data_IF_658009652795
#
_entry.id   IF_658009652795
#
_cell.length_a   1.000
_cell.length_b   1.000
_cell.length_c   1.000
_cell.angle_alpha   90.00
_cell.angle_beta   90.00
_cell.angle_gamma   90.00
#
_symmetry.space_group_name_H-M   'P 1'
#
loop_
_entity.id
_entity.type
_entity.pdbx_description
1 polymer ?
#
# COMPACT_ATOMS: atom_id res chain seq x y z
N UNK A 1 32.83 28.13 21.22
CA UNK A 1 33.22 27.31 20.00
C UNK A 1 31.93 26.58 19.20
N UNK A 2 30.66 27.15 18.89
CA UNK A 2 29.33 26.72 18.42
C UNK A 2 29.61 26.58 17.23
N UNK A 3 29.36 24.81 17.02
CA UNK A 3 29.58 24.62 15.44
C UNK A 3 28.43 24.36 15.05
N UNK A 4 28.56 25.44 14.00
CA UNK A 4 26.94 25.67 13.07
C UNK A 4 27.02 24.99 11.70
N UNK A 5 26.61 23.76 12.35
CA UNK A 5 25.95 23.18 11.07
C UNK A 5 24.70 23.76 10.24
N UNK A 6 25.17 24.27 8.95
CA UNK A 6 24.65 24.90 8.08
C UNK A 6 23.65 23.57 7.41
N UNK A 7 22.81 22.79 7.93
CA UNK A 7 22.17 22.10 7.43
C UNK A 7 20.56 22.29 7.44
N UNK A 8 19.97 23.40 6.78
CA UNK A 8 18.50 23.73 6.20
C UNK A 8 18.21 22.87 5.65
N UNK A 9 17.36 21.88 5.79
CA UNK A 9 17.23 21.43 4.93
C UNK A 9 15.02 21.03 5.11
N UNK A 10 13.96 21.07 4.17
CA UNK A 10 13.05 21.41 4.85
C UNK A 10 12.32 19.98 3.97
N UNK A 11 12.11 19.06 4.66
CA UNK A 11 10.91 17.30 4.67
C UNK A 11 9.81 17.36 5.06
N UNK A 12 9.32 16.89 4.16
CA UNK A 12 7.71 16.87 4.02
C UNK A 12 7.58 15.67 3.78
N UNK A 13 6.71 14.90 4.28
CA UNK A 13 5.72 13.22 4.37
C UNK A 13 3.98 13.32 4.30
N UNK A 14 3.46 13.17 3.55
CA UNK A 14 2.16 12.73 4.07
C UNK A 14 1.72 11.14 4.44
N UNK A 15 0.76 11.24 5.04
CA UNK A 15 -0.13 9.76 5.11
C UNK A 15 -1.25 9.96 4.63
N UNK A 16 -2.75 8.79 3.89
CA UNK A 16 -3.47 8.50 3.59
C UNK A 16 -4.24 7.24 4.60
N UNK A 17 -5.45 7.95 4.78
CA UNK A 17 -5.98 6.87 5.89
C UNK A 17 -6.20 5.39 5.42
N UNK A 18 -6.79 4.50 5.90
CA UNK A 18 -7.24 3.47 5.37
C UNK A 18 -8.36 3.34 4.30
N UNK A 19 -9.16 4.42 4.27
CA UNK A 19 -10.80 4.43 3.56
C UNK A 19 -10.44 5.28 2.57
N UNK A 20 -8.89 5.60 2.19
CA UNK A 20 -8.40 6.03 0.63
C UNK A 20 -8.23 4.98 -0.54
N UNK A 21 -9.05 5.25 -1.47
CA UNK A 21 -9.21 3.95 -2.58
C UNK A 21 -8.11 3.33 -2.98
N UNK A 22 -7.19 4.25 -2.49
CA UNK A 22 -5.50 3.57 -3.40
C UNK A 22 -5.36 2.45 -2.00
N UNK A 23 -5.40 2.82 -0.45
CA UNK A 23 -5.29 1.88 0.59
C UNK A 23 -6.42 0.38 0.41
N UNK A 24 -7.99 0.99 0.08
CA UNK A 24 -8.54 -0.14 0.23
C UNK A 24 -7.95 -1.09 -1.22
N UNK A 25 -7.56 -0.73 -2.17
CA UNK A 25 -6.98 -1.51 -2.77
C UNK A 25 -5.76 -2.18 -2.32
N UNK A 26 -4.92 -1.54 -1.96
CA UNK A 26 -3.84 -2.58 -1.24
C UNK A 26 -4.36 -3.62 -0.21
N UNK A 27 -5.19 -3.05 0.57
CA UNK A 27 -5.54 -4.37 1.65
C UNK A 27 -6.71 -5.08 0.69
N UNK A 28 -7.19 -4.89 0.02
CA UNK A 28 -8.21 -6.06 -0.92
C UNK A 28 -6.85 -7.43 -1.56
N UNK A 29 -5.78 -6.73 -2.39
CA UNK A 29 -4.93 -7.71 -2.81
C UNK A 29 -4.16 -8.45 -1.68
N UNK A 30 -3.39 -7.94 -1.02
CA UNK A 30 -2.93 -8.18 0.17
C UNK A 30 -3.83 -9.32 1.35
N UNK A 31 -5.42 -8.89 1.56
CA UNK A 31 -5.61 -10.16 2.08
C UNK A 31 -6.30 -11.10 1.13
N UNK A 32 -6.21 -11.20 -0.57
CA UNK A 32 -6.10 -12.08 -1.42
C UNK A 32 -4.71 -13.03 -1.36
N UNK A 33 -3.48 -12.44 -1.31
CA UNK A 33 -2.06 -12.67 -1.13
C UNK A 33 -1.87 -13.61 0.36
N UNK A 34 -2.66 -12.91 1.23
CA UNK A 34 -2.50 -13.71 2.65
C UNK A 34 -3.95 -15.26 2.84
N UNK A 35 -4.94 -14.71 1.93
CA UNK A 35 -6.09 -16.01 1.98
C UNK A 35 -5.16 -17.21 1.18
N UNK A 36 -4.23 -16.59 -0.09
CA UNK A 36 -3.49 -18.09 -0.69
C UNK A 36 -2.26 -18.20 0.30
N UNK A 37 -1.40 -17.91 0.12
CA UNK A 37 -0.42 -18.30 1.63
C UNK A 37 -0.68 -19.04 2.44
N UNK A 38 -2.05 -18.65 3.34
CA UNK A 38 -2.62 -19.52 4.44
C UNK A 38 -2.67 -20.88 3.62
N UNK A 39 -3.13 -21.15 2.29
CA UNK A 39 -3.33 -22.80 2.08
C UNK A 39 -2.32 -23.22 1.06
N UNK A 40 -1.32 -22.32 0.41
CA UNK A 40 -0.39 -22.31 0.14
C UNK A 40 1.48 -21.68 0.04
N UNK A 41 1.83 -22.06 1.37
CA UNK A 41 2.92 -21.19 1.34
C UNK A 41 3.91 -20.80 -0.28
N UNK A 42 3.76 -21.67 -1.21
CA UNK A 42 4.12 -21.54 -2.26
C UNK A 42 3.63 -20.87 -3.35
N UNK A 43 2.58 -20.47 -2.94
CA UNK A 43 1.49 -19.37 -4.17
C UNK A 43 2.54 -18.56 -4.53
N UNK A 44 2.16 -18.44 -6.35
CA UNK A 44 2.73 -17.32 -6.61
C UNK A 44 1.34 -16.31 -7.33
N UNK A 45 1.04 -14.85 -6.43
CA UNK A 45 0.02 -13.96 -6.50
C UNK A 45 0.51 -12.74 -7.25
N UNK A 46 0.30 -12.13 -8.25
CA UNK A 46 0.19 -10.62 -8.51
C UNK A 46 -1.23 -10.28 -8.87
N UNK A 47 -1.37 -9.81 -7.84
CA UNK A 47 -3.36 -9.67 -7.52
C UNK A 47 -2.94 -7.69 -7.54
N UNK A 48 -3.84 -7.40 -8.65
CA UNK A 48 -3.55 -6.46 -8.86
C UNK A 48 -5.85 -5.99 -8.35
N UNK A 49 -5.36 -4.81 -7.67
CA UNK A 49 -7.09 -4.23 -7.52
C UNK A 49 -7.59 -2.81 -7.85
N UNK A 50 -8.55 -2.67 -8.87
CA UNK A 50 -9.45 -1.45 -8.97
C UNK A 50 -10.45 -0.82 -8.20
N UNK A 51 -10.69 -0.20 -7.44
CA UNK A 51 -12.09 0.00 -7.22
C UNK A 51 -12.49 1.46 -7.88
N UNK A 52 -13.61 1.64 -8.10
CA UNK A 52 -14.44 2.83 -8.45
C UNK A 52 -15.63 2.44 -7.60
N UNK A 53 -16.74 3.79 -7.42
CA UNK A 53 -17.65 3.26 -6.92
C UNK A 53 -18.36 2.16 -6.41
N UNK A 54 -19.36 1.50 -7.02
CA UNK A 54 -20.13 0.23 -6.87
C UNK A 54 -19.15 -0.84 -7.63
N UNK A 55 -17.80 -0.79 -7.65
CA UNK A 55 -17.38 -1.52 -8.48
C UNK A 55 -15.99 -1.91 -8.11
N UNK A 56 -15.41 -3.25 -7.72
CA UNK A 56 -14.02 -3.70 -7.87
C UNK A 56 -13.74 -4.91 -8.77
N UNK A 57 -12.60 -4.10 -9.37
CA UNK A 57 -11.79 -5.26 -10.64
C UNK A 57 -10.86 -5.87 -9.93
N UNK A 58 -10.78 -7.42 -10.30
CA UNK A 58 -9.44 -7.84 -9.36
C UNK A 58 -9.03 -8.06 -10.90
N UNK A 59 -7.78 -7.89 -11.32
CA UNK A 59 -7.34 -8.16 -11.94
C UNK A 59 -5.30 -9.08 -11.46
N UNK A 60 -4.49 -9.04 -12.87
CA UNK A 60 -3.42 -10.24 -12.49
C UNK A 60 -3.23 -11.12 -13.21
#
# INVERSE_FOLDING_TARGET
MSIIDNNNFVFTSESVSEGHPDKVCDQISDGILDALLKQDPKSRVACETLVKNNVIVLAG
#
